data_IF_167454715739
#
_entry.id   IF_167454715739
#
_cell.length_a   1.000
_cell.length_b   1.000
_cell.length_c   1.000
_cell.angle_alpha   90.00
_cell.angle_beta   90.00
_cell.angle_gamma   90.00
#
_symmetry.space_group_name_H-M   'P 1'
#
loop_
_entity.id
_entity.type
_entity.pdbx_description
1 polymer ?
#
# COMPACT_ATOMS: atom_id res chain seq x y z
N UNK A 1 -21.04 6.09 -3.91
CA UNK A 1 -19.85 4.86 -3.29
C UNK A 1 -18.70 4.98 -4.08
N UNK A 2 -17.49 5.72 -3.84
CA UNK A 2 -16.39 5.22 -4.96
C UNK A 2 -15.65 4.38 -3.88
N UNK A 3 -15.73 3.42 -4.63
CA UNK A 3 -14.53 2.15 -4.38
C UNK A 3 -13.35 1.52 -5.03
N UNK A 4 -12.24 1.39 -4.03
CA UNK A 4 -10.65 0.62 -4.89
C UNK A 4 -10.45 -0.56 -3.94
N UNK A 5 -10.35 -1.36 -4.75
CA UNK A 5 -9.55 -2.85 -4.47
C UNK A 5 -8.36 -2.75 -5.29
N UNK A 6 -7.07 -2.97 -3.93
CA UNK A 6 -5.91 -3.50 -3.82
C UNK A 6 -5.62 -4.59 -3.16
N UNK A 7 -4.42 -5.55 -3.24
CA UNK A 7 -3.68 -6.55 -2.23
C UNK A 7 -3.20 -4.83 -1.36
N UNK A 8 -3.45 -5.22 0.16
CA UNK A 8 -2.07 -4.32 0.89
C UNK A 8 -0.71 -4.02 0.50
N UNK A 9 0.08 -3.18 1.18
CA UNK A 9 1.62 -3.02 0.55
C UNK A 9 2.44 -2.64 1.84
N UNK A 10 3.69 -3.12 2.05
CA UNK A 10 4.19 -2.84 3.10
C UNK A 10 4.88 -1.48 2.93
N UNK A 11 4.42 -0.73 3.35
CA UNK A 11 4.48 0.77 3.54
C UNK A 11 4.37 1.45 2.33
N UNK A 12 3.32 1.52 1.64
CA UNK A 12 2.60 1.11 0.24
C UNK A 12 3.25 2.92 -0.25
N UNK A 13 3.84 2.88 -1.43
CA UNK A 13 3.89 4.21 -2.39
C UNK A 13 2.67 4.68 -2.58
N UNK A 14 3.46 6.34 -3.11
CA UNK A 14 2.79 7.00 -2.55
C UNK A 14 1.09 7.12 -3.94
N UNK A 15 1.39 6.35 -5.38
CA UNK A 15 0.33 6.34 -6.34
C UNK A 15 -0.74 5.56 -5.82
N UNK A 16 -0.34 4.54 -4.65
CA UNK A 16 -1.49 3.24 -4.11
C UNK A 16 -2.37 4.32 -2.98
N UNK A 17 -1.62 4.89 -2.18
CA UNK A 17 -2.13 5.90 -1.01
C UNK A 17 -2.96 6.82 -2.02
N UNK A 18 -2.79 7.58 -3.23
CA UNK A 18 -3.20 8.73 -3.82
C UNK A 18 -4.66 7.89 -4.52
N UNK A 19 -4.58 6.49 -4.96
CA UNK A 19 -5.47 5.86 -4.86
C UNK A 19 -6.94 5.62 -4.29
N UNK A 20 -6.12 5.10 -2.83
CA UNK A 20 -6.71 4.74 -1.88
C UNK A 20 -7.75 6.09 -1.12
N UNK A 21 -6.97 7.25 -1.34
CA UNK A 21 -7.47 8.68 -0.48
C UNK A 21 -8.28 9.09 -2.10
N UNK A 22 -8.51 8.76 -2.58
CA UNK A 22 -9.77 9.08 -3.64
C UNK A 22 -10.59 8.23 -3.95
N UNK A 23 -11.04 7.14 -2.70
CA UNK A 23 -11.92 6.56 -2.49
C UNK A 23 -12.69 6.54 -1.54
N UNK A 24 -13.73 6.50 -1.27
CA UNK A 24 -14.79 6.53 0.22
C UNK A 24 -14.71 4.85 0.98
N UNK A 25 -14.67 3.92 0.39
CA UNK A 25 -14.06 2.47 0.85
C UNK A 25 -12.88 1.60 -0.20
N UNK A 26 -11.82 1.39 0.57
CA UNK A 26 -10.81 0.21 -0.40
C UNK A 26 -11.39 -1.23 0.26
N UNK A 27 -11.57 -2.24 -0.44
CA UNK A 27 -11.59 -3.08 -0.28
C UNK A 27 -10.19 -3.97 -0.86
N UNK A 28 -9.95 -4.67 0.64
CA UNK A 28 -8.15 -4.84 0.85
C UNK A 28 -8.30 -6.81 0.90
N UNK A 29 -7.55 -6.67 -0.24
CA UNK A 29 -7.64 -8.28 -0.74
C UNK A 29 -6.92 -8.69 0.01
N UNK A 30 -7.33 -10.29 0.44
CA UNK A 30 -6.93 -10.80 1.81
C UNK A 30 -7.03 -12.49 1.17
N UNK A 31 -7.71 -12.78 0.14
CA UNK A 31 -8.10 -14.53 -0.15
C UNK A 31 -7.36 -14.54 -1.43
N UNK A 32 -6.94 -13.41 -2.05
CA UNK A 32 -6.21 -13.99 -3.39
C UNK A 32 -4.99 -14.06 -3.32
N UNK A 33 -4.13 -15.23 -4.33
CA UNK A 33 -2.91 -15.30 -4.15
C UNK A 33 -2.05 -14.06 -4.17
N UNK A 34 -0.67 -13.98 -3.32
CA UNK A 34 -0.14 -12.90 -3.32
C UNK A 34 0.25 -13.20 -4.59
N UNK A 35 0.22 -11.64 -4.93
CA UNK A 35 0.83 -11.41 -5.97
C UNK A 35 2.17 -11.08 -6.34
N UNK A 36 3.24 -11.69 -7.12
CA UNK A 36 4.61 -11.98 -6.86
C UNK A 36 5.41 -10.33 -7.45
N UNK A 37 4.12 -8.89 -7.53
CA UNK A 37 4.42 -8.11 -7.84
C UNK A 37 5.62 -7.37 -6.93
N UNK A 38 6.31 -6.54 -7.41
CA UNK A 38 7.03 -6.06 -6.37
C UNK A 38 6.74 -5.15 -5.03
N UNK A 39 5.84 -5.11 -4.83
CA UNK A 39 5.46 -3.79 -3.92
C UNK A 39 4.39 -4.07 -2.60
N UNK A 40 4.36 -5.57 -2.62
CA UNK A 40 3.43 -6.33 -1.40
C UNK A 40 4.75 -6.21 -0.27
N UNK A 41 5.32 -7.76 -0.51
CA UNK A 41 5.73 -7.69 0.52
C UNK A 41 7.86 -7.08 0.93
N UNK A 42 7.45 -6.03 -0.03
CA UNK A 42 8.34 -5.31 -0.39
C UNK A 42 8.76 -3.77 -0.26
N UNK A 43 9.41 -2.86 -0.37
CA UNK A 43 9.34 -1.93 -1.00
C UNK A 43 10.72 -1.11 -1.15
N UNK A 44 10.76 0.17 -1.90
CA UNK A 44 11.93 0.79 -2.05
C UNK A 44 12.12 1.71 -0.91
N UNK A 45 13.49 2.17 -0.46
CA UNK A 45 13.73 3.20 0.27
C UNK A 45 15.20 3.68 -0.80
N UNK A 46 15.34 4.69 -0.07
CA UNK A 46 16.44 5.52 -0.50
C UNK A 46 17.43 5.49 0.43
N UNK A 47 19.01 4.77 0.22
CA UNK A 47 20.01 5.02 1.00
C UNK A 47 20.69 5.60 1.26
N UNK A 48 21.71 5.78 2.04
CA UNK A 48 22.28 7.31 2.60
C UNK A 48 23.36 7.84 1.42
N UNK A 49 23.57 6.70 0.66
CA UNK A 49 24.25 7.35 -0.69
C UNK A 49 22.89 6.97 -1.97
N UNK A 50 22.27 7.59 -2.16
CA UNK A 50 21.37 7.93 -2.46
C UNK A 50 21.02 6.45 -3.90
N UNK A 51 20.89 5.72 -3.58
CA UNK A 51 20.29 4.69 -4.08
C UNK A 51 19.54 4.09 -3.94
N UNK A 52 18.07 3.42 -4.42
CA UNK A 52 17.15 2.77 -4.30
C UNK A 52 17.37 1.44 -3.89
N UNK A 53 16.98 0.92 -2.76
CA UNK A 53 17.18 -0.38 -2.39
C UNK A 53 15.91 -1.08 -1.88
N UNK A 54 15.50 -2.42 -2.36
CA UNK A 54 14.20 -3.01 -1.77
C UNK A 54 14.94 -3.65 -0.41
N UNK A 55 13.74 -3.08 0.40
CA UNK A 55 13.47 -3.92 1.82
C UNK A 55 12.06 -4.84 1.54
N UNK A 56 12.75 -6.09 2.45
CA UNK A 56 11.92 -7.08 1.88
C UNK A 56 11.66 -8.16 3.12
N UNK A 57 10.14 -8.09 3.32
CA UNK A 57 9.77 -8.82 4.14
C UNK A 57 9.83 -10.32 4.69
N UNK A 58 10.60 -11.38 4.38
CA UNK A 58 10.99 -12.70 4.24
C UNK A 58 9.27 -13.71 4.37
N UNK A 59 9.18 -14.42 3.91
CA UNK A 59 7.58 -15.44 3.48
C UNK A 59 8.29 -16.90 3.18
N UNK A 60 7.52 -17.62 3.85
CA UNK A 60 7.81 -19.37 3.39
C UNK A 60 7.23 -19.35 2.04
N UNK A 61 8.48 -19.74 1.33
CA UNK A 61 8.61 -19.82 -0.38
C UNK A 61 7.86 -21.55 -0.74
N UNK A 62 7.40 -22.15 0.53
CA UNK A 62 7.14 -23.65 0.06
C UNK A 62 5.76 -23.58 0.35
N UNK A 63 4.80 -23.81 -1.28
CA UNK A 63 3.88 -23.86 -1.72
C UNK A 63 2.56 -22.31 -1.36
N UNK A 64 3.31 -21.29 -1.73
CA UNK A 64 2.80 -20.19 -1.13
C UNK A 64 1.76 -19.88 -2.32
N UNK A 65 2.27 -20.28 -3.55
CA UNK A 65 1.50 -19.92 -4.78
C UNK A 65 -0.06 -20.94 -4.28
N UNK A 66 -0.03 -21.74 -3.80
CA UNK A 66 -1.31 -22.52 -3.52
C UNK A 66 -1.87 -21.75 -2.39
N UNK A 67 -1.89 -20.46 -1.52
CA UNK A 67 -2.03 -20.30 -0.25
C UNK A 67 -3.01 -18.66 -0.61
N UNK A 68 -3.89 -18.98 0.19
CA UNK A 68 -4.39 -17.32 0.03
C UNK A 68 -3.18 -16.00 0.70
N UNK A 69 -3.50 -15.11 0.25
CA UNK A 69 -2.69 -14.06 1.20
C UNK A 69 -2.42 -13.84 2.77
N UNK A 70 -3.98 -14.44 3.19
CA UNK A 70 -3.60 -14.27 4.55
C UNK A 70 -3.35 -15.28 5.11
N UNK A 71 -2.61 -16.41 4.62
CA UNK A 71 -2.43 -17.60 5.05
C UNK A 71 -1.03 -17.77 5.10
N UNK A 72 0.00 -16.43 4.54
CA UNK A 72 1.55 -17.00 4.21
C UNK A 72 2.35 -16.14 5.23
N UNK A 73 2.61 -17.44 6.16
CA UNK A 73 3.62 -17.17 7.37
C UNK A 73 5.16 -16.38 6.94
N UNK A 74 5.57 -15.87 7.73
CA UNK A 74 6.57 -15.30 7.54
C UNK A 74 7.68 -16.41 7.77
N UNK A 75 8.62 -16.38 7.65
CA UNK A 75 9.91 -17.15 7.36
C UNK A 75 10.94 -16.64 8.06
N UNK A 76 11.78 -15.55 8.24
CA UNK A 76 12.53 -15.09 9.31
C UNK A 76 12.27 -14.08 10.59
N UNK A 77 12.02 -14.10 11.57
CA UNK A 77 11.73 -13.19 12.61
C UNK A 77 12.41 -12.08 12.64
N UNK A 78 13.97 -12.12 12.16
CA UNK A 78 14.52 -10.81 12.39
C UNK A 78 14.56 -10.02 11.42
N UNK A 79 13.47 -9.80 10.62
CA UNK A 79 13.45 -9.04 9.21
C UNK A 79 13.25 -7.97 9.70
N UNK A 80 12.39 -7.61 11.16
CA UNK A 80 12.04 -6.72 11.72
C UNK A 80 13.58 -6.02 12.36
N UNK A 81 14.05 -6.71 13.12
CA UNK A 81 14.90 -5.59 13.40
C UNK A 81 16.52 -5.20 12.31
N UNK A 82 16.43 -5.92 10.85
CA UNK A 82 17.16 -5.84 9.46
C UNK A 82 16.68 -4.54 9.34
N UNK A 83 15.15 -4.60 9.45
CA UNK A 83 14.65 -3.62 8.51
C UNK A 83 14.73 -2.25 9.72
N UNK A 84 14.93 -2.12 10.66
CA UNK A 84 14.68 -1.21 11.97
C UNK A 84 16.49 -0.38 11.65
N UNK A 85 17.38 -1.36 11.50
CA UNK A 85 18.53 -1.29 11.24
C UNK A 85 18.94 -0.75 10.07
N UNK A 86 18.02 -0.89 9.30
CA UNK A 86 18.76 -0.56 7.54
C UNK A 86 17.91 1.50 7.78
N UNK A 87 16.83 1.54 8.36
CA UNK A 87 15.92 2.61 8.42
C UNK A 87 16.90 3.87 9.44
N UNK A 88 16.96 3.12 10.46
CA UNK A 88 18.17 3.88 11.20
C UNK A 88 19.37 4.26 10.70
N UNK A 89 20.10 3.53 9.97
CA UNK A 89 21.71 3.92 9.25
C UNK A 89 21.11 4.64 8.24
N UNK A 90 19.86 4.73 7.62
CA UNK A 90 19.40 5.66 6.17
C UNK A 90 19.03 7.10 6.64
N UNK A 91 18.01 6.99 7.54
CA UNK A 91 17.05 7.63 7.92
C UNK A 91 17.47 8.99 9.17
N UNK A 92 18.04 8.43 10.07
CA UNK A 92 18.53 9.32 11.37
C UNK A 92 19.03 10.58 10.94
N UNK A 93 19.21 10.98 10.15
CA UNK A 93 19.48 12.44 9.70
C UNK A 93 18.65 13.21 8.97
N UNK A 94 17.28 12.45 8.80
CA UNK A 94 16.24 13.19 8.56
C UNK A 94 15.50 14.16 9.06
N UNK A 95 14.97 15.18 8.39
CA UNK A 95 14.18 15.93 9.49
C UNK A 95 13.22 15.80 10.51
N UNK A 96 12.68 14.70 10.00
CA UNK A 96 11.32 14.14 10.46
C UNK A 96 11.75 12.62 11.41
N UNK A 97 12.88 12.27 11.57
CA UNK A 97 12.76 11.01 12.09
C UNK A 97 13.22 10.80 13.61
N UNK A 98 13.02 12.09 14.26
CA UNK A 98 12.34 11.77 15.55
C UNK A 98 10.73 11.85 15.93
N UNK A 99 10.40 12.15 14.80
CA UNK A 99 8.58 12.34 14.92
C UNK A 99 8.08 10.64 14.39
N UNK A 100 8.98 10.32 13.07
CA UNK A 100 8.28 9.15 12.30
C UNK A 100 9.06 7.59 12.80
N UNK A 101 10.32 7.86 13.31
CA UNK A 101 11.14 6.40 13.61
C UNK A 101 10.80 5.96 14.35
N UNK A 102 10.08 6.65 15.96
CA UNK A 102 9.32 6.01 16.78
C UNK A 102 8.23 5.40 16.71
N UNK A 103 7.99 6.09 15.78
CA UNK A 103 6.21 5.20 15.49
C UNK A 103 6.34 3.77 14.40
N UNK A 104 7.76 3.88 13.67
CA UNK A 104 7.96 2.90 13.18
C UNK A 104 8.50 1.76 14.05
N UNK A 105 9.17 2.10 15.27
CA UNK A 105 9.78 1.33 16.16
C UNK A 105 8.55 0.55 16.62
N UNK A 106 7.83 0.88 17.14
CA UNK A 106 6.34 0.33 17.82
C UNK A 106 5.67 -0.02 16.69
N UNK A 107 5.75 -0.28 15.51
CA UNK A 107 5.46 -1.16 14.59
C UNK A 107 6.11 -2.25 14.16
N UNK A 108 7.56 -2.12 14.18
CA UNK A 108 7.93 -3.31 14.27
C UNK A 108 8.14 -4.29 15.76
N UNK A 109 8.00 -3.84 16.26
CA UNK A 109 7.90 -4.81 18.00
C UNK A 109 6.70 -5.35 18.20
N UNK A 110 5.33 -5.19 17.17
CA UNK A 110 4.64 -6.03 17.67
C UNK A 110 4.94 -7.25 16.98
N UNK A 111 4.42 -8.36 17.31
CA UNK A 111 3.88 -9.63 17.04
C UNK A 111 3.24 -9.35 15.96
N UNK A 112 3.22 -10.47 14.69
CA UNK A 112 2.86 -10.83 13.64
C UNK A 112 2.73 -12.02 12.94
N UNK A 113 1.64 -12.63 12.46
CA UNK A 113 1.96 -14.03 12.51
C UNK A 113 1.74 -14.47 10.85
N UNK A 114 1.37 -14.13 10.06
CA UNK A 114 1.30 -13.89 8.75
C UNK A 114 2.40 -12.37 8.27
N UNK A 115 2.35 -13.04 6.42
CA UNK A 115 3.18 -11.69 5.52
C UNK A 115 1.45 -10.57 6.09
N UNK A 116 0.72 -11.00 5.22
CA UNK A 116 -0.81 -10.30 5.52
C UNK A 116 -0.73 -9.18 6.55
N UNK A 117 -0.83 -10.06 7.73
CA UNK A 117 -0.77 -8.98 8.96
C UNK A 117 0.31 -8.06 9.17
N UNK A 118 1.42 -8.34 8.46
CA UNK A 118 2.69 -7.04 8.56
C UNK A 118 2.32 -5.82 7.33
N UNK A 119 2.01 -6.18 6.01
CA UNK A 119 1.75 -5.32 5.44
C UNK A 119 0.43 -4.58 5.72
N UNK A 120 -0.68 -5.53 6.10
CA UNK A 120 -1.99 -4.55 6.59
C UNK A 120 -2.02 -3.61 7.44
N UNK A 121 -1.30 -4.14 8.79
CA UNK A 121 -0.61 -3.23 9.85
C UNK A 121 0.03 -1.54 9.53
N UNK A 122 1.21 -1.89 8.47
CA UNK A 122 1.66 -1.33 7.95
C UNK A 122 1.42 -0.27 6.83
N UNK A 123 0.15 -0.80 5.94
CA UNK A 123 -0.46 0.33 5.62
C UNK A 123 -1.22 0.91 6.33
N UNK A 124 -2.14 0.40 7.55
CA UNK A 124 -2.82 1.20 8.22
C UNK A 124 -2.37 2.39 8.43
N UNK A 125 -1.05 1.90 9.19
CA UNK A 125 -0.28 3.10 9.49
C UNK A 125 -0.27 4.04 8.97
N UNK A 126 0.07 4.02 7.62
CA UNK A 126 0.31 4.93 6.51
C UNK A 126 -1.03 5.77 6.49
N UNK A 127 -2.23 5.26 6.30
CA UNK A 127 -3.07 5.55 6.04
C UNK A 127 -3.30 6.77 7.32
N UNK A 128 -3.54 6.37 8.37
CA UNK A 128 -3.40 6.55 9.68
C UNK A 128 -2.46 8.20 10.19
N UNK A 129 -1.15 8.04 9.62
CA UNK A 129 -0.50 9.15 9.37
C UNK A 129 -0.63 10.24 8.54
N UNK A 130 -1.10 9.46 7.37
CA UNK A 130 -1.30 10.75 6.44
C UNK A 130 -2.91 11.16 6.21
N UNK A 131 -3.66 10.69 7.25
CA UNK A 131 -5.18 11.28 7.47
C UNK A 131 -5.73 11.22 6.47
N UNK A 132 -5.57 9.65 6.04
CA UNK A 132 -6.52 9.53 4.94
C UNK A 132 -7.86 8.54 5.24
N UNK A 133 -8.87 9.17 5.01
CA UNK A 133 -10.13 9.09 6.10
C UNK A 133 -11.36 7.51 5.04
N UNK A 134 -10.77 7.20 4.14
CA UNK A 134 -11.00 5.83 3.42
C UNK A 134 -11.16 4.52 4.51
N UNK A 135 -12.32 3.76 3.82
CA UNK A 135 -13.30 3.06 4.91
C UNK A 135 -11.88 1.51 4.34
N UNK A 136 -11.81 0.73 5.43
CA UNK A 136 -10.85 -0.56 4.86
C UNK A 136 -11.80 -1.41 5.13
N UNK A 137 -12.00 -2.48 4.44
CA UNK A 137 -12.88 -3.52 4.39
C UNK A 137 -12.43 -4.83 3.93
N UNK A 138 -12.26 -6.13 4.73
CA UNK A 138 -11.45 -7.05 4.05
C UNK A 138 -12.37 -7.95 3.15
N UNK A 139 -11.58 -8.29 1.59
CA UNK A 139 -12.39 -9.22 0.94
C UNK A 139 -13.43 -10.03 1.71
N UNK A 140 -12.31 -10.83 2.24
CA UNK A 140 -12.65 -12.06 3.04
C UNK A 140 -14.06 -12.02 4.06
N UNK A 141 -14.53 -10.60 4.68
CA UNK A 141 -15.61 -10.27 4.73
C UNK A 141 -16.91 -10.02 4.08
N UNK A 142 -16.58 -9.80 2.77
CA UNK A 142 -17.93 -9.47 1.67
C UNK A 142 -18.30 -10.70 1.55
N UNK A 143 -19.79 -11.00 0.84
CA UNK A 143 -20.57 -12.22 0.29
C UNK A 143 -20.43 -11.31 -1.26
N UNK A 144 -19.77 -12.63 -1.78
CA UNK A 144 -19.40 -12.42 -3.12
C UNK A 144 -18.93 -13.44 -3.94
N UNK A 145 -19.36 -13.84 -5.17
CA UNK A 145 -18.82 -15.08 -6.01
C UNK A 145 -17.45 -15.42 -5.56
N UNK A 146 -16.91 -16.55 -4.86
CA UNK A 146 -15.33 -16.68 -4.63
C UNK A 146 -15.34 -17.71 -6.12
N UNK A 147 -15.89 -18.44 -6.82
CA UNK A 147 -15.64 -18.66 -8.29
C UNK A 147 -15.04 -17.69 -9.13
N UNK A 148 -15.50 -16.31 -8.66
CA UNK A 148 -14.99 -14.81 -9.86
C UNK A 148 -13.74 -14.92 -10.01
N UNK A 149 -13.00 -14.81 -11.05
CA UNK A 149 -11.66 -14.52 -11.04
C UNK A 149 -11.45 -13.20 -11.75
N UNK A 150 -9.73 -12.93 -11.85
CA UNK A 150 -9.40 -11.30 -12.83
C UNK A 150 -10.58 -10.46 -12.70
N UNK A 151 -10.57 -9.55 -14.10
CA UNK A 151 -12.00 -8.98 -14.06
C UNK A 151 -13.22 -8.85 -13.44
N UNK A 152 -13.79 -10.60 -13.12
CA UNK A 152 -14.89 -10.48 -12.60
C UNK A 152 -14.60 -10.60 -11.45
N UNK A 153 -13.81 -11.01 -11.02
CA UNK A 153 -13.40 -10.87 -9.18
C UNK A 153 -13.37 -8.98 -8.78
N UNK A 154 -12.95 -8.34 -9.81
CA UNK A 154 -13.01 -6.95 -9.00
C UNK A 154 -14.16 -6.20 -8.80
N UNK A 155 -15.29 -6.58 -10.58
CA UNK A 155 -17.04 -6.45 -10.32
C UNK A 155 -17.89 -7.12 -9.15
N UNK A 156 -17.35 -8.01 -8.64
CA UNK A 156 -18.05 -8.75 -8.13
C UNK A 156 -18.11 -8.27 -6.36
N UNK A 157 -16.59 -7.76 -6.04
CA UNK A 157 -15.72 -7.14 -5.05
C UNK A 157 -17.04 -5.80 -4.39
N UNK A 158 -16.82 -5.39 -6.25
CA UNK A 158 -16.97 -3.66 -5.75
C UNK A 158 -18.67 -3.37 -5.73
N UNK A 159 -19.69 -4.49 -6.70
CA UNK A 159 -20.65 -5.18 -6.30
C UNK A 159 -21.01 -5.49 -4.30
N UNK A 160 -20.79 -5.87 -4.32
CA UNK A 160 -20.46 -6.75 -2.78
C UNK A 160 -20.02 -5.67 -1.79
N UNK A 161 -19.27 -4.95 -2.24
CA UNK A 161 -18.96 -3.85 -1.21
C UNK A 161 -20.03 -2.40 -1.34
N UNK A 162 -21.14 -2.28 -2.59
CA UNK A 162 -21.95 -1.58 -2.84
C UNK A 162 -21.71 -0.37 -3.32
N UNK A 163 -20.36 -0.65 -4.28
CA UNK A 163 -19.90 0.59 -5.40
C UNK A 163 -20.88 1.50 -6.14
N UNK A 164 -21.00 2.23 -6.10
CA UNK A 164 -21.92 3.37 -7.29
C UNK A 164 -20.69 3.94 -8.29
N UNK A 165 -19.60 3.47 -7.86
CA UNK A 165 -18.18 3.81 -9.01
C UNK A 165 -17.09 2.80 -8.23
N UNK A 166 -16.21 2.39 -9.44
CA UNK A 166 -14.91 1.71 -9.15
C UNK A 166 -13.84 2.74 -9.69
N UNK A 167 -12.94 3.24 -8.94
CA UNK A 167 -12.02 3.57 -8.88
C UNK A 167 -10.55 2.91 -9.09
N UNK A 168 -10.20 2.46 -10.43
CA UNK A 168 -9.63 1.61 -10.53
C UNK A 168 -7.80 2.23 -11.28
N UNK A 169 -6.85 1.63 -11.35
CA UNK A 169 -5.72 2.02 -11.81
C UNK A 169 -5.63 2.33 -13.47
N UNK A 170 -4.17 3.11 -13.73
CA UNK A 170 -4.54 2.99 -15.31
C UNK A 170 -3.71 2.18 -15.93
N UNK A 171 -2.89 1.64 -14.85
CA UNK A 171 -2.46 -0.01 -15.39
C UNK A 171 -3.23 -1.07 -16.00
N UNK A 172 -4.60 -1.16 -15.64
CA UNK A 172 -6.05 -1.82 -15.77
C UNK A 172 -6.08 -1.10 -17.29
N UNK A 173 -6.64 -0.11 -17.31
CA UNK A 173 -7.36 0.47 -18.09
C UNK A 173 -7.24 -0.48 -19.80
N UNK A 174 -6.07 -1.35 -20.17
CA UNK A 174 -5.92 -1.87 -21.38
C UNK A 174 -6.39 -2.78 -21.50
N UNK A 175 -7.12 -3.40 -20.25
CA UNK A 175 -7.62 -4.83 -20.65
C UNK A 175 -9.18 -4.63 -19.84
N UNK A 176 -9.46 -3.51 -19.46
CA UNK A 176 -10.32 -3.58 -18.15
C UNK A 176 -11.83 -3.36 -19.13
N UNK A 177 -13.04 -4.18 -19.37
CA UNK A 177 -14.35 -4.63 -19.83
C UNK A 177 -14.95 -3.87 -19.36
N UNK A 178 -15.04 -2.48 -20.08
CA UNK A 178 -16.40 -1.33 -18.96
C UNK A 178 -17.94 -2.10 -19.05
N UNK A 179 -17.95 -2.54 -20.22
CA UNK A 179 -19.35 -3.60 -20.24
C UNK A 179 -19.82 -4.42 -18.64
N UNK A 180 -18.83 -4.67 -18.34
CA UNK A 180 -18.88 -5.67 -16.81
C UNK A 180 -19.29 -4.71 -15.92
N UNK A 181 -19.02 -3.82 -15.48
CA UNK A 181 -19.09 -2.72 -14.63
C UNK A 181 -20.74 -2.21 -14.80
N UNK A 182 -21.31 -2.40 -15.41
CA UNK A 182 -23.06 -2.31 -15.81
C UNK A 182 -23.12 -0.90 -15.78
N UNK A 183 -24.15 -0.86 -14.68
CA UNK A 183 -24.65 0.69 -14.40
C UNK A 183 -23.53 1.59 -13.33
N UNK A 184 -22.56 0.84 -13.06
CA UNK A 184 -21.59 1.46 -12.51
C UNK A 184 -20.64 2.20 -12.70
N UNK A 185 -20.15 3.49 -12.19
CA UNK A 185 -19.12 4.33 -12.95
C UNK A 185 -17.73 3.34 -12.98
N UNK A 186 -16.83 3.66 -14.06
CA UNK A 186 -15.44 3.20 -14.36
C UNK A 186 -14.93 4.60 -13.68
N UNK A 187 -13.91 5.14 -12.82
CA UNK A 187 -12.79 5.95 -13.14
C UNK A 187 -11.36 5.56 -12.78
N UNK A 188 -10.56 5.95 -13.33
CA UNK A 188 -9.00 5.72 -13.38
C UNK A 188 -8.51 6.71 -12.76
N UNK A 189 -7.77 6.17 -11.45
CA UNK A 189 -6.91 6.93 -10.69
C UNK A 189 -5.80 7.70 -11.74
N UNK A 190 -5.99 9.19 -11.94
CA UNK A 190 -4.26 10.26 -12.62
C UNK A 190 -3.82 10.50 -11.65
N UNK A 191 -2.65 9.53 -10.99
CA UNK A 191 -1.74 9.86 -9.99
C UNK A 191 -0.76 10.29 -10.80
N UNK A 192 -0.31 11.97 -10.52
CA UNK A 192 1.21 12.56 -11.12
C UNK A 192 1.99 12.20 -9.98
N UNK A 193 3.24 11.84 -9.92
CA UNK A 193 3.96 11.99 -9.01
C UNK A 193 4.64 13.23 -8.11
N UNK A 194 4.60 13.43 -6.88
CA UNK A 194 5.15 14.88 -6.29
C UNK A 194 5.95 15.19 -6.44
N UNK A 195 7.15 15.39 -6.57
CA UNK A 195 7.93 15.77 -6.27
C UNK A 195 8.68 16.18 -4.81
N UNK A 196 9.07 16.04 -3.98
CA UNK A 196 9.74 16.38 -2.44
C UNK A 196 10.72 16.46 -2.09
N UNK A 197 11.68 17.04 -1.10
CA UNK A 197 12.94 16.99 -0.45
C UNK A 197 13.32 15.64 -0.21
N UNK A 198 14.34 15.33 -0.77
CA UNK A 198 14.98 13.56 -0.62
C UNK A 198 16.29 14.59 0.12
N UNK A 199 16.52 13.92 1.01
CA UNK A 199 18.03 14.70 1.52
C UNK A 199 19.03 13.53 1.12
N UNK A 200 19.09 12.22 0.92
CA UNK A 200 19.90 11.62 0.56
C UNK A 200 20.59 11.15 -1.27
N UNK A 201 19.80 12.19 -2.06
CA UNK A 201 19.40 12.08 -3.66
C UNK A 201 19.96 13.35 -3.76
N UNK A 202 20.49 13.62 -5.08
CA UNK A 202 20.88 14.48 -6.15
C UNK A 202 19.62 14.68 -7.05
N UNK A 203 19.06 13.93 -7.35
CA UNK A 203 18.26 13.75 -8.57
C UNK A 203 16.84 12.99 -7.87
N UNK A 204 16.17 13.35 -8.11
CA UNK A 204 14.51 12.86 -7.28
C UNK A 204 14.21 11.26 -7.61
N UNK A 205 14.13 10.60 -6.84
CA UNK A 205 14.17 9.08 -6.60
C UNK A 205 12.11 8.78 -6.70
N UNK A 206 11.44 8.63 -8.07
CA UNK A 206 10.29 8.24 -7.74
C UNK A 206 10.00 6.68 -7.46
N UNK A 207 8.70 6.29 -6.78
CA UNK A 207 8.68 5.25 -6.25
C UNK A 207 9.08 4.39 -5.16
N UNK A 208 9.37 5.44 -4.04
CA UNK A 208 10.14 4.89 -3.01
C UNK A 208 8.44 4.67 -2.24
N UNK A 209 9.06 4.14 -0.95
CA UNK A 209 7.74 3.98 0.33
C UNK A 209 7.46 5.39 0.53
N UNK A 210 6.48 5.35 1.31
CA UNK A 210 5.79 7.13 1.50
C UNK A 210 6.97 7.07 2.90
N UNK A 211 7.38 6.15 3.65
CA UNK A 211 8.03 6.46 4.13
C UNK A 211 9.44 7.47 4.35
N UNK A 212 9.48 7.73 2.73
CA UNK A 212 10.67 8.08 2.96
C UNK A 212 10.40 9.66 2.25
N UNK A 213 9.13 10.08 2.23
CA UNK A 213 8.37 11.00 1.88
C UNK A 213 8.48 11.52 3.95
N UNK A 214 7.66 10.65 4.53
CA UNK A 214 7.58 10.60 5.76
C UNK A 214 8.58 11.62 6.63
N UNK A 215 9.80 10.71 6.52
CA UNK A 215 10.92 11.17 7.21
C UNK A 215 11.69 12.38 6.54
N UNK A 216 11.51 12.40 5.12
CA UNK A 216 11.87 14.13 4.75
C UNK A 216 10.92 15.47 5.58
N UNK A 217 9.55 15.31 5.20
CA UNK A 217 8.97 16.34 5.42
C UNK A 217 7.93 16.15 6.76
N UNK A 218 7.87 15.35 7.17
CA UNK A 218 6.97 14.78 8.62
C UNK A 218 5.83 14.91 8.18
N UNK A 219 4.72 14.18 9.29
CA UNK A 219 3.49 13.50 9.12
C UNK A 219 2.41 14.77 8.00
N UNK A 220 2.44 15.89 8.90
CA UNK A 220 1.48 17.00 8.80
C UNK A 220 1.85 17.80 7.17
N UNK A 221 2.36 17.89 6.57
CA UNK A 221 3.38 18.42 5.02
C UNK A 221 3.32 17.47 4.54
N UNK A 222 3.95 16.00 4.83
CA UNK A 222 3.56 14.98 3.61
C UNK A 222 2.06 14.82 3.17
N UNK A 223 0.61 15.33 4.14
CA UNK A 223 -0.26 15.28 3.35
C UNK A 223 -0.62 15.84 2.60
N UNK A 224 -0.20 17.15 2.24
CA UNK A 224 -0.02 17.68 0.38
C UNK A 224 0.04 17.18 -0.74
N UNK A 225 1.38 15.98 -0.50
CA UNK A 225 2.02 16.14 -1.44
C UNK A 225 0.92 14.89 -2.05
N UNK A 226 -0.12 14.15 -1.34
CA UNK A 226 -1.27 13.38 -1.86
C UNK A 226 -2.12 13.55 -2.70
N UNK A 227 -2.06 15.00 -3.15
CA UNK A 227 -2.83 15.89 -4.47
C UNK A 227 -4.10 15.31 -4.53
N UNK A 228 -5.20 14.61 -3.23
CA UNK A 228 -6.72 14.48 -3.37
C UNK A 228 -7.14 15.70 -3.18
N UNK A 229 -7.78 16.54 -3.98
CA UNK A 229 -8.75 17.46 -4.09
C UNK A 229 -9.99 17.22 -3.21
N UNK A 230 -10.07 18.22 -2.53
CA UNK A 230 -11.09 17.80 -1.33
C UNK A 230 -12.31 18.14 -2.53
N UNK A 231 -13.13 16.78 -2.01
CA UNK A 231 -14.64 16.54 -2.81
C UNK A 231 -15.68 17.65 -2.54
N UNK A 232 -15.43 18.78 -3.03
CA UNK A 232 -16.52 19.56 -2.66
C UNK A 232 -17.80 19.64 -3.04
#
# INVERSE_FOLDING_TARGET
MIVSIHQPGYFPWLGLLHKIAGSDTLVVMDEVQLSDSLYQHRNLFLTAQGEAKYLSIPFVRKGYLQRRFRDIELADPAWARKHRDFLQANYRRHPAYGEVMPKVEAFLAMPHATLFDVVFASMRLALEWLEIPTRLVLQSSLDYDRAAKRGELVVALAQAAGASCYLSGTGAQAYQDESAFGSMALRYDRFVHPEYPQKNAATFVPGLSCLDLLFNVGCERARSFLGVEEAA
#
